data_IF_507853981649
#
_entry.id   IF_507853981649
#
_cell.length_a   1.000
_cell.length_b   1.000
_cell.length_c   1.000
_cell.angle_alpha   90.00
_cell.angle_beta   90.00
_cell.angle_gamma   90.00
#
_symmetry.space_group_name_H-M   'P 1'
#
loop_
_entity.id
_entity.type
_entity.pdbx_description
1 polymer ?
#
# COMPACT_ATOMS: atom_id res chain seq x y z
N UNK A 1 -5.86 16.74 13.68
CA UNK A 1 -6.09 15.74 12.58
C UNK A 1 -7.42 14.99 13.58
N UNK A 2 -7.96 14.98 13.35
CA UNK A 2 -9.34 14.02 13.88
C UNK A 2 -8.83 12.67 13.34
N UNK A 3 -9.09 11.96 14.22
CA UNK A 3 -8.54 10.05 14.16
C UNK A 3 -9.36 9.45 14.61
N UNK A 4 -9.49 8.20 13.68
CA UNK A 4 -10.69 6.98 14.09
C UNK A 4 -9.98 5.54 13.83
N UNK A 5 -10.15 4.87 15.09
CA UNK A 5 -9.96 3.63 14.84
C UNK A 5 -10.39 2.54 13.73
N UNK A 6 -9.41 2.23 12.93
CA UNK A 6 -9.18 1.37 11.72
C UNK A 6 -9.61 0.32 11.91
N UNK A 7 -10.71 -0.28 12.21
CA UNK A 7 -11.82 -1.72 11.91
C UNK A 7 -10.89 -2.16 13.48
N UNK A 8 -10.34 -3.46 13.18
CA UNK A 8 -9.91 -4.28 13.62
C UNK A 8 -8.57 -4.54 14.00
N UNK A 9 -7.76 -3.38 13.09
CA UNK A 9 -6.32 -3.44 13.08
C UNK A 9 -5.11 -2.76 14.27
N UNK A 10 -6.14 -1.55 15.29
CA UNK A 10 -5.41 -1.31 16.18
C UNK A 10 -4.60 0.02 15.88
N UNK A 11 -4.78 0.52 14.88
CA UNK A 11 -4.73 1.43 14.43
C UNK A 11 -5.74 2.77 14.56
N UNK A 12 -4.75 4.06 14.78
CA UNK A 12 -5.75 5.37 15.12
C UNK A 12 -5.46 5.80 13.67
N UNK A 13 -6.32 5.60 12.30
CA UNK A 13 -6.30 6.73 11.32
C UNK A 13 -6.66 7.90 11.38
N UNK A 14 -5.79 8.73 11.04
CA UNK A 14 -6.63 10.26 10.29
C UNK A 14 -8.19 9.71 9.17
N UNK A 15 -8.72 10.72 9.65
CA UNK A 15 -9.87 10.57 9.22
C UNK A 15 -9.87 11.21 7.64
N UNK A 16 -8.67 11.94 7.19
CA UNK A 16 -8.31 12.13 5.54
C UNK A 16 -7.02 11.02 6.03
N UNK A 17 -7.12 10.04 4.55
CA UNK A 17 -5.99 9.36 3.96
C UNK A 17 -5.12 9.97 3.12
N UNK A 18 -3.75 10.37 2.90
CA UNK A 18 -2.62 10.25 1.92
C UNK A 18 -3.16 9.35 0.94
N UNK A 19 -3.85 9.85 -0.19
CA UNK A 19 -3.76 9.18 -2.01
C UNK A 19 -2.96 9.53 -2.60
N UNK A 20 -1.76 8.53 -2.74
CA UNK A 20 -0.58 9.41 -3.30
C UNK A 20 -0.40 8.72 -4.91
N UNK A 21 -1.70 8.60 -5.31
CA UNK A 21 -1.41 8.40 -6.71
C UNK A 21 -1.11 9.83 -7.41
N UNK A 22 -1.41 10.77 -6.73
CA UNK A 22 -0.51 12.62 -6.59
C UNK A 22 0.32 12.31 -7.21
N UNK A 23 1.55 11.81 -6.81
CA UNK A 23 3.06 11.91 -7.06
C UNK A 23 3.51 10.73 -8.07
N UNK A 24 2.41 10.21 -8.96
CA UNK A 24 2.95 9.63 -10.26
C UNK A 24 3.70 9.96 -10.91
N UNK A 25 3.55 11.27 -11.51
CA UNK A 25 3.98 12.02 -12.85
C UNK A 25 4.70 13.37 -12.23
N UNK A 26 5.05 13.39 -10.87
CA UNK A 26 5.77 14.98 -10.12
C UNK A 26 7.46 14.54 -9.99
N UNK A 27 8.03 15.64 -9.90
CA UNK A 27 9.76 15.35 -9.30
C UNK A 27 9.12 14.75 -7.93
N UNK A 28 11.03 14.63 -7.35
CA UNK A 28 11.45 14.52 -6.18
C UNK A 28 11.08 15.89 -5.01
N UNK A 29 11.29 16.64 -5.60
CA UNK A 29 11.12 18.02 -5.03
C UNK A 29 9.49 18.64 -4.41
N UNK A 30 8.79 18.03 -5.82
CA UNK A 30 7.29 18.67 -5.65
C UNK A 30 6.55 17.52 -4.67
N UNK A 31 6.96 16.43 -4.51
CA UNK A 31 6.72 14.98 -3.83
C UNK A 31 7.03 15.15 -2.35
N UNK A 32 8.20 15.48 -2.34
CA UNK A 32 8.79 15.81 -0.53
C UNK A 32 7.88 17.08 -0.16
N UNK A 33 7.76 18.03 -1.06
CA UNK A 33 6.63 19.16 0.14
C UNK A 33 5.41 18.83 0.27
N UNK A 34 4.95 18.04 -0.80
CA UNK A 34 3.24 17.24 -0.66
C UNK A 34 3.12 16.22 0.30
N UNK A 35 3.98 15.72 0.39
CA UNK A 35 4.42 14.33 1.73
C UNK A 35 4.74 15.34 3.38
N UNK A 36 5.30 16.28 3.48
CA UNK A 36 5.88 17.06 4.92
C UNK A 36 4.35 17.52 4.17
N UNK A 37 3.76 18.23 3.59
CA UNK A 37 2.31 19.29 4.51
C UNK A 37 1.24 18.07 4.68
N UNK A 38 1.25 17.48 4.14
CA UNK A 38 0.60 15.93 4.50
C UNK A 38 1.23 15.60 6.28
N UNK A 39 2.53 15.29 6.42
CA UNK A 39 2.55 14.51 7.61
C UNK A 39 2.30 16.00 8.84
N UNK A 40 2.53 17.04 8.32
CA UNK A 40 2.52 18.13 9.42
C UNK A 40 0.95 18.75 9.52
N UNK A 41 0.01 18.13 8.57
CA UNK A 41 -1.41 18.30 9.07
C UNK A 41 -1.83 17.10 9.71
N UNK A 42 -0.85 16.43 10.14
CA UNK A 42 -0.90 14.93 11.06
C UNK A 42 -1.96 14.02 10.21
N UNK A 43 -1.54 13.89 9.04
CA UNK A 43 -2.14 12.81 8.60
C UNK A 43 -0.76 11.51 8.63
N UNK A 44 -1.77 10.30 8.98
CA UNK A 44 -0.66 9.31 9.44
C UNK A 44 -1.66 7.58 8.42
N UNK A 45 -1.89 7.71 7.24
CA UNK A 45 -2.48 6.84 6.92
C UNK A 45 -1.81 7.31 5.54
N UNK A 46 -1.41 6.26 4.80
CA UNK A 46 -0.85 6.45 3.11
C UNK A 46 -1.23 5.56 2.19
N UNK A 47 -1.71 5.78 0.94
CA UNK A 47 -2.48 4.51 0.14
C UNK A 47 -1.54 5.16 -0.90
N UNK A 48 -0.89 3.70 -1.62
CA UNK A 48 -0.31 3.70 -2.43
C UNK A 48 -0.97 2.61 -3.91
N UNK A 49 -0.46 2.69 -4.43
CA UNK A 49 0.02 1.46 -5.84
C UNK A 49 0.63 1.15 -6.32
N UNK A 50 1.29 0.11 -6.80
CA UNK A 50 2.24 -0.51 -7.86
C UNK A 50 2.10 0.37 -9.20
N UNK A 51 0.72 0.54 -9.51
CA UNK A 51 0.31 1.27 -10.93
C UNK A 51 0.38 2.25 -10.64
N UNK A 52 0.82 3.09 -9.80
CA UNK A 52 0.73 5.08 -9.76
C UNK A 52 1.83 5.53 -10.10
N UNK A 53 2.42 4.82 -11.77
CA UNK A 53 3.80 5.49 -12.02
C UNK A 53 4.77 5.11 -10.97
N UNK A 54 5.55 6.56 -10.38
CA UNK A 54 6.87 6.77 -9.88
C UNK A 54 6.13 6.76 -8.12
N UNK A 55 4.81 6.74 -7.93
CA UNK A 55 4.65 7.46 -6.53
C UNK A 55 4.92 6.55 -5.31
N UNK A 56 5.82 5.07 -5.92
CA UNK A 56 6.24 4.40 -4.76
C UNK A 56 7.61 4.62 -4.51
N UNK A 57 8.40 5.04 -5.31
CA UNK A 57 9.68 5.65 -6.04
C UNK A 57 9.50 6.82 -4.81
N UNK A 58 8.93 8.29 -5.56
CA UNK A 58 8.92 9.22 -4.68
C UNK A 58 8.52 9.33 -2.97
N UNK A 59 7.82 7.98 -2.65
CA UNK A 59 7.50 7.80 -1.18
C UNK A 59 8.67 6.69 -0.48
N UNK A 60 9.45 6.15 -0.97
CA UNK A 60 10.12 5.32 -0.73
C UNK A 60 11.98 5.87 0.07
N UNK A 61 12.18 7.23 -0.23
CA UNK A 61 12.99 8.20 0.59
C UNK A 61 12.60 8.57 1.88
N UNK A 62 11.00 8.56 2.06
CA UNK A 62 10.68 9.02 3.28
C UNK A 62 10.61 7.76 4.66
N UNK A 63 10.11 6.35 3.79
CA UNK A 63 10.36 5.03 4.88
C UNK A 63 11.34 5.27 6.24
N UNK A 64 12.87 5.47 5.83
CA UNK A 64 13.27 5.57 6.96
C UNK A 64 12.83 6.43 8.23
N UNK A 65 12.28 7.05 7.87
CA UNK A 65 11.74 8.13 8.64
C UNK A 65 10.57 7.93 9.54
N UNK A 66 9.90 7.52 8.15
CA UNK A 66 7.91 7.97 8.87
C UNK A 66 7.75 6.58 8.95
N UNK A 67 8.01 5.48 8.51
CA UNK A 67 7.84 4.28 8.45
C UNK A 67 6.89 3.60 9.59
N UNK A 68 7.25 3.62 10.76
CA UNK A 68 6.79 3.78 12.36
C UNK A 68 6.08 4.04 12.95
N UNK A 69 5.52 5.37 12.05
CA UNK A 69 4.65 6.33 12.37
C UNK A 69 3.28 6.59 11.50
N UNK A 70 2.92 5.87 10.26
CA UNK A 70 2.44 6.21 9.67
C UNK A 70 1.51 4.39 9.73
N UNK A 71 0.24 4.18 8.79
CA UNK A 71 0.21 3.15 8.27
C UNK A 71 -0.03 3.45 6.97
N UNK A 72 0.43 2.09 6.18
CA UNK A 72 1.38 2.03 5.31
C UNK A 72 0.37 0.94 3.85
N UNK A 73 -0.75 1.70 2.90
CA UNK A 73 -1.11 0.73 2.37
C UNK A 73 -1.03 0.84 1.23
N UNK A 74 -0.32 -0.51 -0.15
CA UNK A 74 -0.09 -0.78 -1.37
C UNK A 74 -1.04 -2.17 -2.09
N UNK A 75 -0.83 -1.65 -3.25
CA UNK A 75 -1.64 -2.78 -3.85
C UNK A 75 -1.30 -3.71 -5.27
N UNK A 76 -1.59 -4.54 -5.55
CA UNK A 76 -1.55 -5.17 -6.58
C UNK A 76 -2.09 -5.02 -7.79
N UNK A 77 -1.80 -5.14 -9.09
CA UNK A 77 -2.56 -5.46 -10.09
C UNK A 77 -2.66 -7.01 -10.84
N UNK A 78 -2.07 -7.22 -10.05
CA UNK A 78 -1.68 -8.69 -10.56
C UNK A 78 -2.52 -9.70 -10.02
N UNK A 79 -2.87 -10.79 -10.99
CA UNK A 79 -4.31 -11.76 -10.91
C UNK A 79 -3.33 -13.39 -10.31
N UNK A 80 -2.62 -13.38 -10.79
CA UNK A 80 -1.37 -14.83 -10.35
C UNK A 80 -1.06 -14.88 -8.90
N UNK A 81 -0.55 -15.76 -8.54
CA UNK A 81 0.21 -15.74 -7.14
C UNK A 81 1.34 -15.56 -7.31
N UNK A 82 2.32 -16.13 -8.72
CA UNK A 82 3.93 -15.37 -8.79
C UNK A 82 3.89 -14.32 -9.50
N UNK A 83 2.66 -13.58 -10.29
CA UNK A 83 3.24 -12.21 -10.35
C UNK A 83 3.20 -11.04 -9.38
N UNK A 84 1.75 -11.52 -8.08
CA UNK A 84 1.49 -10.51 -7.26
C UNK A 84 2.79 -10.92 -6.54
N UNK A 85 3.18 -12.08 -5.89
CA UNK A 85 4.18 -12.39 -5.44
C UNK A 85 6.04 -11.34 -5.60
N UNK A 86 5.99 -11.59 -7.03
CA UNK A 86 7.28 -10.43 -8.12
C UNK A 86 6.35 -8.98 -7.73
N UNK A 87 5.11 -8.30 -8.01
CA UNK A 87 4.68 -6.95 -7.51
C UNK A 87 4.67 -6.66 -6.46
N UNK A 88 4.90 -7.54 -4.98
CA UNK A 88 4.59 -7.44 -3.45
C UNK A 88 6.31 -7.06 -2.95
N UNK A 89 6.97 -7.85 -3.89
CA UNK A 89 8.28 -7.50 -3.91
C UNK A 89 8.99 -6.18 -4.15
N UNK A 90 8.45 -5.89 -6.03
CA UNK A 90 9.17 -5.01 -6.34
C UNK A 90 8.82 -3.65 -5.51
N UNK A 91 7.35 -3.82 -5.19
CA UNK A 91 6.67 -2.38 -4.36
C UNK A 91 7.39 -2.23 -3.02
N UNK A 92 7.65 -3.46 -2.18
CA UNK A 92 8.76 -3.11 -0.98
C UNK A 92 10.10 -2.47 -1.79
N UNK A 93 10.47 -2.76 -2.29
CA UNK A 93 11.77 -2.39 -3.19
C UNK A 93 11.51 -0.99 -3.26
N UNK A 94 10.87 -0.09 -3.75
CA UNK A 94 10.27 1.13 -4.41
C UNK A 94 10.27 1.87 -3.16
N UNK A 95 9.19 1.46 -2.15
CA UNK A 95 9.18 1.97 -0.97
C UNK A 95 10.34 1.72 -0.12
N UNK A 96 11.47 1.09 -0.12
CA UNK A 96 12.35 1.22 0.79
C UNK A 96 12.02 0.49 2.52
N UNK A 97 11.26 -0.42 2.01
CA UNK A 97 10.47 -0.71 3.13
C UNK A 97 10.92 -2.37 3.52
N UNK A 98 10.62 -3.36 4.65
CA UNK A 98 10.30 -4.77 4.73
C UNK A 98 8.68 -4.88 4.76
N UNK A 99 7.94 -3.62 5.08
CA UNK A 99 6.73 -4.38 5.67
C UNK A 99 5.75 -3.06 4.75
N UNK A 100 4.62 -3.33 4.55
CA UNK A 100 3.31 -2.86 5.09
C UNK A 100 2.44 -2.92 5.82
N UNK A 101 1.24 -1.89 5.85
CA UNK A 101 0.39 -2.71 6.91
C UNK A 101 -1.00 -2.91 6.04
N UNK A 102 -1.20 -2.61 5.47
CA UNK A 102 -2.63 -2.73 3.98
C UNK A 102 -2.10 -3.48 3.11
N UNK A 103 -2.20 -4.59 2.35
CA UNK A 103 -1.98 -5.13 0.88
C UNK A 103 -3.37 -5.45 0.35
N UNK A 104 -3.51 -4.94 -1.04
CA UNK A 104 -4.87 -5.29 -1.59
C UNK A 104 -4.11 -5.19 -2.56
N UNK A 105 -5.77 -6.21 -3.41
CA UNK A 105 -6.03 -6.69 -4.58
C UNK A 105 -6.70 -5.52 -5.60
N UNK A 106 -5.91 -4.96 -6.08
CA UNK A 106 -6.30 -4.06 -6.92
C UNK A 106 -7.18 -3.72 -7.87
N UNK A 107 -8.68 -2.89 -8.36
CA UNK A 107 -9.31 -2.95 -9.50
C UNK A 107 -10.07 -4.11 -9.28
N UNK A 108 -10.57 -5.27 -8.65
CA UNK A 108 -10.82 -6.28 -8.32
C UNK A 108 -12.92 -5.77 -8.68
N UNK A 109 -13.24 -5.74 -9.96
CA UNK A 109 -14.41 -4.55 -10.08
C UNK A 109 -15.95 -6.05 -10.62
N UNK A 110 -15.33 -6.96 -10.61
CA UNK A 110 -16.58 -8.04 -11.09
C UNK A 110 -16.13 -9.73 -10.66
N UNK A 111 -17.29 -10.43 -11.06
CA UNK A 111 -17.21 -11.73 -10.54
C UNK A 111 -16.25 -12.94 -10.86
N UNK A 112 -15.72 -12.29 -12.39
CA UNK A 112 -15.18 -12.96 -12.76
C UNK A 112 -13.32 -12.66 -12.20
N UNK A 113 -13.32 -11.46 -12.32
CA UNK A 113 -11.66 -10.88 -11.63
C UNK A 113 -11.66 -11.36 -10.30
N UNK A 114 -12.95 -11.78 -9.51
CA UNK A 114 -12.95 -11.95 -7.94
C UNK A 114 -12.51 -13.70 -7.99
N UNK A 115 -12.77 -14.55 -9.08
CA UNK A 115 -12.51 -15.70 -9.48
C UNK A 115 -11.25 -16.13 -9.48
N UNK A 116 -10.56 -14.88 -10.82
CA UNK A 116 -9.21 -14.88 -10.93
C UNK A 116 -8.35 -14.99 -10.04
N UNK A 117 -8.52 -14.03 -9.04
CA UNK A 117 -7.75 -13.72 -7.82
C UNK A 117 -7.53 -14.68 -6.88
N UNK A 118 -9.02 -15.47 -6.31
CA UNK A 118 -9.50 -16.43 -5.09
C UNK A 118 -9.36 -17.81 -5.50
N UNK A 119 -9.34 -17.93 -6.74
CA UNK A 119 -8.63 -19.47 -7.36
C UNK A 119 -7.39 -20.09 -6.88
N UNK A 120 -7.41 -21.37 -7.13
CA UNK A 120 -5.82 -21.73 -6.71
C UNK A 120 -4.69 -21.03 -7.89
N UNK A 121 -3.46 -20.88 -7.34
CA UNK A 121 -2.48 -19.87 -8.09
C UNK A 121 -3.22 -18.12 -8.20
N UNK A 122 -4.26 -18.19 -7.78
CA UNK A 122 -4.34 -16.77 -7.95
C UNK A 122 -3.75 -15.52 -6.54
N UNK A 123 -3.24 -14.55 -6.75
CA UNK A 123 -2.85 -13.62 -6.48
C UNK A 123 -3.26 -13.32 -4.89
N UNK A 124 -4.24 -13.76 -4.04
CA UNK A 124 -4.78 -14.01 -2.52
C UNK A 124 -3.77 -15.18 -2.29
N UNK A 125 -3.38 -16.02 -2.96
CA UNK A 125 -2.22 -17.06 -1.87
C UNK A 125 -0.87 -15.78 -2.20
N UNK A 126 -0.33 -15.14 -2.66
CA UNK A 126 0.52 -14.56 -2.63
C UNK A 126 0.30 -13.52 -1.46
N UNK A 127 -1.04 -12.96 -1.30
CA UNK A 127 -1.26 -11.60 -0.35
C UNK A 127 -1.21 -12.40 1.34
N UNK A 128 -1.64 -13.59 1.07
CA UNK A 128 -1.70 -14.34 2.50
C UNK A 128 -0.20 -14.69 2.55
N UNK A 129 0.73 -15.46 1.55
CA UNK A 129 2.47 -15.71 2.33
C UNK A 129 2.78 -14.43 2.67
N UNK A 130 2.13 -13.22 1.84
CA UNK A 130 3.15 -12.14 2.77
C UNK A 130 2.81 -11.67 4.15
N UNK A 131 1.30 -11.86 4.41
CA UNK A 131 1.12 -11.81 6.03
C UNK A 131 1.61 -13.12 6.90
N UNK A 132 1.71 -14.33 6.48
CA UNK A 132 2.40 -15.32 7.62
C UNK A 132 3.88 -14.96 7.39
N UNK A 133 4.56 -14.48 6.38
CA UNK A 133 6.36 -14.41 6.77
C UNK A 133 6.08 -12.24 7.41
N UNK A 134 5.01 -11.63 7.32
CA UNK A 134 5.06 -10.58 8.07
C UNK A 134 5.72 -9.41 7.19
N UNK A 135 5.88 -9.58 6.27
CA UNK A 135 5.60 -8.22 4.72
C UNK A 135 4.01 -7.68 4.28
N UNK A 136 3.19 -8.24 5.04
CA UNK A 136 1.88 -7.24 4.96
C UNK A 136 1.20 -7.31 6.66
N UNK A 137 0.62 -6.88 7.34
CA UNK A 137 0.00 -6.66 8.50
C UNK A 137 -1.37 -7.54 8.30
N UNK A 138 -2.01 -6.87 7.41
CA UNK A 138 -3.37 -6.97 6.98
C UNK A 138 -3.67 -7.53 5.61
N UNK A 139 -4.42 -8.37 5.21
CA UNK A 139 -5.16 -8.26 4.11
C UNK A 139 -6.75 -7.81 4.01
N UNK A 140 -7.50 -7.18 3.04
CA UNK A 140 -8.56 -7.33 2.88
C UNK A 140 -9.44 -7.98 2.44
N UNK A 141 -10.09 -8.93 3.12
CA UNK A 141 -10.90 -9.49 2.53
C UNK A 141 -11.52 -9.02 1.86
N UNK A 142 -11.74 -9.53 0.03
CA UNK A 142 -12.40 -8.83 -0.73
C UNK A 142 -14.43 -8.98 -0.10
#
# INVERSE_FOLDING_TARGET
>A
MERRRLGRLGHDSSVLIYGAAALADVDQATADASVQQALDAGINHVDVAASYGDAELRLGPWMPRIRDSIFLATKTGERSAAGAERSIAASLERLQTDRVDLLQLHAVGDLDELDLVTRTGGALEAAVRAQEIGRASCRERV
#
